data_IF_172827015075
#
_entry.id   IF_172827015075
#
_cell.length_a   1.000
_cell.length_b   1.000
_cell.length_c   1.000
_cell.angle_alpha   90.00
_cell.angle_beta   90.00
_cell.angle_gamma   90.00
#
_symmetry.space_group_name_H-M   'P 1'
#
loop_
_entity.id
_entity.type
_entity.pdbx_description
1 polymer ?
#
# COMPACT_ATOMS: atom_id res chain seq x y z
N UNK A 1 -22.76 3.60 -21.58
CA UNK A 1 -22.23 2.76 -20.62
C UNK A 1 -20.76 2.81 -20.73
N UNK A 2 -20.13 3.08 -19.44
CA UNK A 2 -18.57 2.80 -19.18
C UNK A 2 -18.29 3.84 -18.11
N UNK A 3 -18.27 3.62 -16.90
CA UNK A 3 -17.69 4.22 -15.55
C UNK A 3 -17.31 3.57 -14.52
N UNK A 4 -17.04 2.04 -14.98
CA UNK A 4 -16.53 1.11 -13.82
C UNK A 4 -15.33 0.94 -13.30
N UNK A 5 -14.13 1.41 -13.86
CA UNK A 5 -12.91 0.92 -13.98
C UNK A 5 -11.98 1.54 -13.13
N UNK A 6 -12.73 2.15 -12.29
CA UNK A 6 -11.43 3.59 -11.89
C UNK A 6 -11.58 3.13 -10.58
N UNK A 7 -12.69 2.47 -9.55
CA UNK A 7 -12.69 1.94 -8.44
C UNK A 7 -12.47 0.76 -8.16
N UNK A 8 -10.99 0.58 -8.00
CA UNK A 8 -10.80 -0.98 -7.33
C UNK A 8 -11.16 -0.64 -6.30
N UNK A 9 -11.64 -1.64 -4.96
CA UNK A 9 -11.71 -1.82 -3.64
C UNK A 9 -10.84 -2.14 -2.82
N UNK A 10 -10.91 -1.07 -1.97
CA UNK A 10 -9.31 -1.69 -1.15
C UNK A 10 -9.67 -3.07 -1.06
N UNK A 11 -8.56 -4.18 -1.48
CA UNK A 11 -8.25 -5.48 -1.40
C UNK A 11 -6.62 -5.44 -0.62
N UNK A 12 -6.84 -6.42 0.06
CA UNK A 12 -6.19 -7.03 1.36
C UNK A 12 -5.41 -8.45 -0.21
N UNK A 13 -3.86 -8.65 0.39
CA UNK A 13 -2.95 -9.40 -0.44
C UNK A 13 -1.91 -9.98 0.38
N UNK A 14 -2.18 -11.18 0.42
CA UNK A 14 -1.16 -11.93 1.44
C UNK A 14 0.37 -11.89 1.00
N UNK A 15 0.97 -11.66 1.92
CA UNK A 15 2.52 -11.52 1.69
C UNK A 15 3.06 -13.02 1.50
N UNK A 16 3.92 -12.95 -0.27
CA UNK A 16 4.23 -14.43 -0.14
C UNK A 16 6.11 -13.73 -0.67
N UNK A 17 6.15 -12.95 0.27
CA UNK A 17 7.48 -12.62 -0.57
C UNK A 17 7.70 -11.65 -1.12
N UNK A 18 6.50 -10.27 -1.03
CA UNK A 18 6.61 -8.97 -1.87
C UNK A 18 7.03 -7.91 -1.30
N UNK A 19 7.09 -8.04 0.08
CA UNK A 19 7.31 -6.94 1.02
C UNK A 19 8.43 -7.65 2.57
N UNK A 20 8.97 -7.25 3.39
CA UNK A 20 9.29 -7.73 4.26
C UNK A 20 8.15 -8.83 5.45
N UNK A 21 9.30 -10.26 5.50
CA UNK A 21 8.49 -11.32 5.54
C UNK A 21 7.83 -10.73 7.58
N UNK A 22 7.55 -9.94 8.33
CA UNK A 22 6.68 -9.74 9.39
C UNK A 22 5.30 -9.33 9.08
N UNK A 23 5.43 -8.70 7.81
CA UNK A 23 4.14 -8.26 6.91
C UNK A 23 3.57 -10.04 6.83
N UNK A 24 2.35 -9.85 7.07
CA UNK A 24 1.12 -10.97 7.10
C UNK A 24 0.13 -10.88 5.94
N UNK A 25 -0.37 -9.52 5.30
CA UNK A 25 -1.00 -9.23 4.59
C UNK A 25 -0.88 -7.16 4.29
N UNK A 26 -1.08 -7.19 2.92
CA UNK A 26 -0.97 -5.71 2.30
C UNK A 26 -2.09 -5.12 1.96
N UNK A 27 -2.24 -3.80 1.98
CA UNK A 27 -3.26 -3.53 0.83
C UNK A 27 -2.91 -2.00 0.08
N UNK A 28 -3.20 -2.24 -0.62
CA UNK A 28 -2.40 -0.96 -1.63
C UNK A 28 -3.49 -0.11 -2.37
N UNK A 29 -2.82 1.19 -2.18
CA UNK A 29 -4.04 2.42 -3.34
C UNK A 29 -2.65 3.08 -4.09
N UNK A 30 -3.48 3.85 -4.64
CA UNK A 30 -2.87 4.97 -5.72
C UNK A 30 -1.61 5.72 -4.48
N UNK A 31 -2.39 6.57 -3.53
CA UNK A 31 -1.34 7.25 -2.29
C UNK A 31 -0.80 6.75 -0.79
N UNK A 32 -1.19 5.13 -0.78
CA UNK A 32 -0.87 4.66 0.23
C UNK A 32 -0.86 3.39 0.24
N UNK A 33 0.25 2.78 0.96
CA UNK A 33 0.10 1.15 1.34
C UNK A 33 -0.05 0.84 2.91
N UNK A 34 -1.07 0.18 3.30
CA UNK A 34 -1.13 -0.64 4.24
C UNK A 34 -0.33 -1.49 4.45
N UNK A 35 0.16 -2.24 5.60
CA UNK A 35 0.89 -3.36 6.41
C UNK A 35 0.55 -3.48 7.31
N UNK A 36 0.08 -4.75 7.14
CA UNK A 36 -0.92 -5.63 7.91
C UNK A 36 0.39 -7.00 8.89
N UNK A 37 1.00 -6.74 9.99
CA UNK A 37 1.94 -7.52 10.92
C UNK A 37 1.25 -8.63 11.54
N UNK A 38 1.72 -8.73 12.64
CA UNK A 38 1.13 -10.12 13.45
C UNK A 38 0.12 -8.99 14.80
N UNK A 39 0.72 -7.87 15.00
CA UNK A 39 0.27 -7.30 16.02
C UNK A 39 0.31 -4.77 15.98
N UNK A 40 0.96 -5.45 14.72
CA UNK A 40 0.86 -3.35 14.12
C UNK A 40 0.43 -3.86 12.80
N UNK A 41 -0.56 -2.52 12.68
CA UNK A 41 -0.92 -1.91 11.08
C UNK A 41 -0.25 -0.53 11.16
N UNK A 42 0.89 -0.77 10.15
CA UNK A 42 1.70 0.44 9.80
C UNK A 42 1.20 0.91 8.35
N UNK A 43 0.62 2.18 8.04
CA UNK A 43 0.31 3.25 6.81
C UNK A 43 1.36 3.62 6.53
N UNK A 44 1.70 3.73 5.37
CA UNK A 44 2.80 4.56 4.72
C UNK A 44 2.18 5.37 3.64
N UNK A 45 1.79 6.50 3.74
CA UNK A 45 1.66 7.73 2.80
C UNK A 45 2.70 7.90 1.59
N UNK A 46 2.39 7.68 0.57
CA UNK A 46 3.95 7.74 -0.41
C UNK A 46 3.51 9.38 -1.55
N UNK A 47 3.97 10.20 -1.33
CA UNK A 47 4.16 11.54 -1.84
C UNK A 47 4.26 11.18 -3.42
N UNK A 48 3.73 11.09 -4.51
CA UNK A 48 4.02 10.69 -5.67
C UNK A 48 5.02 11.93 -6.45
N UNK A 49 4.92 12.60 -5.83
CA UNK A 49 5.96 14.33 -6.31
C UNK A 49 7.25 13.83 -6.66
N UNK A 50 7.81 13.43 -5.21
CA UNK A 50 9.03 12.67 -5.15
C UNK A 50 9.65 11.29 -5.72
N UNK A 51 9.65 10.85 -6.46
CA UNK A 51 10.43 10.09 -7.44
C UNK A 51 11.64 11.02 -8.23
N UNK A 52 12.49 10.35 -8.39
CA UNK A 52 13.82 11.11 -9.31
C UNK A 52 13.51 10.52 -10.53
N UNK A 53 13.31 11.07 -11.90
CA UNK A 53 13.10 10.69 -13.37
C UNK A 53 14.23 10.36 -13.51
N UNK A 54 14.19 9.38 -13.65
CA UNK A 54 15.30 8.50 -14.58
C UNK A 54 15.44 8.28 -15.81
N UNK A 55 15.11 9.51 -16.42
CA UNK A 55 15.64 9.77 -17.97
C UNK A 55 16.34 10.49 -18.86
N UNK A 56 17.49 10.13 -19.50
CA UNK A 56 18.55 10.99 -19.72
C UNK A 56 17.57 11.79 -20.75
N UNK A 57 18.35 13.31 -20.24
CA UNK A 57 17.62 14.78 -20.90
C UNK A 57 19.09 14.62 -21.28
N UNK A 58 19.15 14.55 -23.00
CA UNK A 58 19.81 15.34 -23.65
C UNK A 58 20.15 17.19 -23.37
N UNK A 59 21.26 17.01 -23.95
CA UNK A 59 21.89 18.80 -23.62
C UNK A 59 21.03 19.60 -24.63
N UNK A 60 20.51 20.88 -24.76
CA UNK A 60 21.17 21.85 -25.67
C UNK A 60 20.83 23.55 -24.37
N UNK A 61 21.98 24.38 -24.53
CA UNK A 61 21.71 25.25 -23.71
C UNK A 61 20.63 26.26 -24.92
N UNK A 62 20.26 27.51 -24.56
CA UNK A 62 20.76 28.11 -23.32
C UNK A 62 20.25 29.33 -23.19
N UNK A 63 19.88 30.53 -22.22
CA UNK A 63 20.41 31.46 -21.75
C UNK A 63 18.39 32.42 -21.42
N UNK A 64 18.23 32.87 -20.06
CA UNK A 64 18.19 34.19 -19.45
C UNK A 64 16.45 34.45 -19.98
N UNK A 65 15.48 34.99 -19.14
CA UNK A 65 14.98 36.29 -17.77
C UNK A 65 14.15 35.71 -16.70
N UNK A 66 14.62 36.39 -16.07
CA UNK A 66 13.74 36.36 -14.39
C UNK A 66 12.46 36.88 -14.50
N UNK A 67 12.10 36.48 -13.58
CA UNK A 67 10.88 36.75 -12.76
C UNK A 67 10.60 35.47 -11.63
N UNK A 68 9.71 36.53 -10.66
CA UNK A 68 10.15 35.87 -9.46
C UNK A 68 9.62 34.97 -8.76
N UNK A 69 10.44 34.05 -7.43
CA UNK A 69 9.81 33.18 -7.04
C UNK A 69 8.46 33.27 -6.55
N UNK A 70 7.66 32.61 -6.88
CA UNK A 70 6.25 32.59 -6.34
C UNK A 70 6.49 31.12 -4.99
N UNK A 71 6.50 31.60 -3.74
CA UNK A 71 6.52 30.33 -2.89
C UNK A 71 5.57 30.08 -3.49
N UNK A 72 4.62 28.63 -3.88
CA UNK A 72 4.45 27.60 -3.63
C UNK A 72 4.61 26.83 -1.96
N UNK A 73 4.75 27.32 -1.15
CA UNK A 73 3.95 26.77 0.48
C UNK A 73 2.76 26.13 0.43
N UNK A 74 2.82 25.26 -0.59
CA UNK A 74 1.47 23.96 -0.28
C UNK A 74 1.89 22.73 -1.22
N UNK A 75 1.76 22.00 -0.20
CA UNK A 75 1.89 20.49 -0.46
C UNK A 75 3.14 19.54 -0.35
N UNK A 76 3.64 19.97 0.57
CA UNK A 76 4.78 18.94 0.71
C UNK A 76 4.82 18.26 2.19
N UNK A 77 3.50 17.87 3.14
CA UNK A 77 2.82 17.30 3.80
C UNK A 77 1.83 16.38 4.36
N UNK A 78 1.91 15.51 3.29
CA UNK A 78 1.36 13.86 3.48
C UNK A 78 2.15 13.15 3.24
N UNK A 79 3.39 13.51 3.49
CA UNK A 79 4.78 12.34 3.20
C UNK A 79 4.96 11.93 5.03
N UNK A 80 4.57 10.52 5.27
CA UNK A 80 4.50 10.19 6.68
C UNK A 80 3.97 8.63 6.56
N UNK A 81 4.54 8.06 7.84
CA UNK A 81 4.45 6.84 8.50
C UNK A 81 3.38 7.04 9.39
N UNK A 82 2.30 6.14 9.64
CA UNK A 82 1.88 5.94 10.72
C UNK A 82 1.85 4.63 11.47
N UNK A 83 1.96 4.28 12.71
CA UNK A 83 2.26 2.87 13.31
C UNK A 83 0.75 2.91 14.44
N UNK A 84 0.45 1.60 13.87
CA UNK A 84 -0.60 1.11 15.39
C UNK A 84 -0.29 0.69 15.60
N UNK A 85 -0.19 -0.02 17.02
CA UNK A 85 0.38 -1.05 17.71
C UNK A 85 -0.97 -1.52 18.65
N UNK A 86 -1.05 -3.00 18.93
CA UNK A 86 -2.28 -3.35 19.90
C UNK A 86 -1.40 -3.94 21.24
N UNK A 87 -1.55 -3.20 22.09
CA UNK A 87 -0.96 -2.81 23.30
C UNK A 87 -1.61 -4.47 24.09
N UNK A 88 -0.48 -5.23 24.80
CA UNK A 88 -1.13 -6.06 25.53
C UNK A 88 -1.76 -7.42 24.52
N UNK A 89 -1.64 -7.78 23.16
CA UNK A 89 -2.60 -8.40 22.17
C UNK A 89 -1.59 -9.41 22.51
N UNK A 90 -1.98 -10.53 21.71
CA UNK A 90 -1.56 -11.61 21.72
C UNK A 90 -0.07 -11.25 21.08
N UNK A 91 0.91 -12.25 20.89
CA UNK A 91 2.03 -12.08 20.11
C UNK A 91 1.98 -12.58 18.97
N UNK A 92 0.85 -13.92 18.50
CA UNK A 92 0.82 -14.52 17.72
C UNK A 92 -0.09 -14.88 17.34
N UNK A 93 -1.16 -13.88 16.75
CA UNK A 93 -2.43 -14.35 16.66
C UNK A 93 -2.68 -15.14 15.03
N UNK A 94 -3.98 -15.66 14.82
CA UNK A 94 -4.20 -16.45 13.32
C UNK A 94 -4.67 -15.38 13.00
N UNK A 95 -4.02 -15.02 11.73
CA UNK A 95 -4.37 -14.44 10.60
C UNK A 95 -4.71 -15.15 9.36
N UNK A 96 -6.31 -14.34 9.11
CA UNK A 96 -6.55 -15.16 7.71
C UNK A 96 -7.07 -13.72 6.66
N UNK A 97 -6.70 -14.22 5.35
CA UNK A 97 -7.71 -13.35 4.46
C UNK A 97 -9.14 -14.02 4.39
N UNK A 98 -10.25 -13.04 4.09
CA UNK A 98 -11.91 -13.83 4.52
C UNK A 98 -12.65 -13.00 3.32
N UNK A 99 -13.67 -13.88 2.55
CA UNK A 99 -14.07 -12.73 1.45
C UNK A 99 -13.36 -12.76 0.61
N UNK A 100 -12.90 -13.64 -0.46
CA UNK A 100 -11.79 -13.82 -1.36
C UNK A 100 -12.68 -13.11 -2.64
N UNK A 101 -11.81 -12.23 -2.86
CA UNK A 101 -12.50 -11.83 -4.50
C UNK A 101 -12.20 -12.10 -5.68
N UNK A 102 -12.66 -12.34 -6.48
CA UNK A 102 -12.46 -12.41 -8.41
C UNK A 102 -10.96 -12.40 -8.79
N UNK A 103 -10.19 -11.17 -8.21
CA UNK A 103 -9.18 -11.31 -8.80
C UNK A 103 -7.43 -11.66 -8.41
N UNK A 104 -6.70 -11.28 -9.12
CA UNK A 104 -5.18 -11.78 -8.49
C UNK A 104 -4.56 -10.74 -8.62
N UNK A 105 -3.35 -10.36 -8.27
CA UNK A 105 -1.98 -9.52 -8.60
C UNK A 105 -0.83 -10.12 -8.73
N UNK A 106 -0.42 -10.00 -9.83
CA UNK A 106 1.27 -9.88 -10.26
C UNK A 106 2.19 -9.20 -9.84
N UNK A 107 3.08 -9.43 -9.27
CA UNK A 107 4.61 -9.09 -9.30
C UNK A 107 5.50 -9.74 -9.88
N UNK A 108 5.92 -8.75 -11.21
CA UNK A 108 7.09 -9.27 -12.16
C UNK A 108 8.07 -8.03 -11.86
N UNK A 109 9.17 -8.39 -10.69
CA UNK A 109 9.88 -7.36 -9.92
C UNK A 109 11.19 -7.80 -10.73
N UNK A 110 11.82 -7.36 -11.31
CA UNK A 110 13.45 -8.01 -12.09
C UNK A 110 13.13 -8.79 -13.02
N UNK A 111 14.29 -9.33 -14.21
CA UNK A 111 14.33 -9.92 -15.56
C UNK A 111 14.60 -11.22 -14.74
N UNK A 112 13.98 -11.87 -13.99
CA UNK A 112 14.19 -13.44 -13.42
C UNK A 112 12.38 -13.80 -13.06
N UNK A 113 11.57 -14.41 -13.75
CA UNK A 113 10.42 -15.24 -13.86
C UNK A 113 10.56 -16.03 -12.45
N UNK A 114 11.52 -16.67 -12.44
CA UNK A 114 11.25 -17.35 -11.06
C UNK A 114 11.59 -16.68 -9.97
N UNK A 115 11.67 -15.35 -10.10
CA UNK A 115 11.61 -14.46 -8.80
C UNK A 115 9.95 -13.89 -8.84
N UNK A 116 9.15 -14.13 -10.12
CA UNK A 116 8.37 -13.66 -9.98
C UNK A 116 7.09 -13.99 -9.09
N UNK A 117 6.12 -13.58 -8.53
CA UNK A 117 5.23 -13.66 -7.60
C UNK A 117 3.73 -13.57 -8.62
N UNK A 118 3.25 -14.39 -8.98
CA UNK A 118 1.62 -14.78 -9.76
C UNK A 118 0.63 -15.35 -8.86
N UNK A 119 -0.46 -15.03 -9.11
CA UNK A 119 -1.83 -15.37 -8.96
C UNK A 119 -1.92 -15.32 -7.70
N UNK A 120 -1.57 -13.97 -7.29
CA UNK A 120 -1.74 -13.78 -5.24
C UNK A 120 -3.12 -13.37 -5.52
N UNK A 121 -4.09 -14.23 -4.92
CA UNK A 121 -5.50 -14.09 -4.28
C UNK A 121 -5.73 -12.68 -3.46
N UNK A 122 -6.96 -12.04 -3.57
CA UNK A 122 -7.23 -10.67 -2.91
C UNK A 122 -8.10 -11.13 -2.20
N UNK A 123 -8.29 -10.35 -1.20
CA UNK A 123 -9.69 -10.27 -0.10
C UNK A 123 -10.01 -9.17 -0.19
N UNK A 124 -11.30 -9.07 0.63
CA UNK A 124 -11.94 -8.33 0.36
C UNK A 124 -11.61 -7.06 2.10
N UNK A 125 -11.62 -8.63 3.23
CA UNK A 125 -11.31 -8.36 5.05
C UNK A 125 -10.02 -9.49 5.15
N UNK A 126 -9.23 -9.10 6.43
CA UNK A 126 -8.21 -9.77 6.96
C UNK A 126 -8.64 -10.04 8.55
N UNK A 127 -8.93 -11.21 8.80
CA UNK A 127 -9.35 -11.58 10.34
C UNK A 127 -8.50 -11.52 11.15
N UNK A 128 -8.07 -11.34 11.87
CA UNK A 128 -7.15 -11.85 13.52
C UNK A 128 -8.11 -12.11 14.50
N UNK A 129 -7.69 -13.78 14.50
CA UNK A 129 -8.70 -14.51 16.08
C UNK A 129 -7.62 -14.67 17.05
N UNK A 130 -8.39 -14.45 18.00
CA UNK A 130 -7.93 -14.40 19.32
C UNK A 130 -7.08 -13.15 19.55
N UNK A 131 -6.92 -12.06 19.11
CA UNK A 131 -6.02 -10.66 19.14
C UNK A 131 -6.31 -10.30 21.10
N UNK A 132 -7.11 -10.61 21.61
CA UNK A 132 -7.02 -10.71 22.63
C UNK A 132 -7.92 -10.97 22.98
N UNK A 133 -8.34 -12.14 24.66
CA UNK A 133 -8.66 -12.99 25.14
C UNK A 133 -10.30 -13.27 24.91
N UNK A 134 -10.96 -13.60 23.92
CA UNK A 134 -12.17 -13.63 23.12
C UNK A 134 -12.73 -12.79 22.22
N UNK A 135 -11.52 -12.03 21.29
CA UNK A 135 -11.76 -10.90 20.75
C UNK A 135 -11.31 -11.03 19.67
N UNK A 136 -11.69 -11.22 18.09
CA UNK A 136 -11.58 -11.17 17.31
C UNK A 136 -11.28 -9.47 16.50
N UNK A 137 -10.45 -9.11 16.13
CA UNK A 137 -9.85 -8.21 15.28
C UNK A 137 -10.58 -7.95 13.54
N UNK A 138 -11.10 -7.87 12.94
CA UNK A 138 -11.31 -7.86 11.44
C UNK A 138 -10.64 -6.05 11.01
N UNK A 139 -10.05 -6.28 9.81
CA UNK A 139 -9.29 -5.10 9.22
C UNK A 139 -10.27 -5.42 7.62
N UNK A 140 -11.12 -4.44 6.97
CA UNK A 140 -11.81 -3.99 5.97
C UNK A 140 -11.58 -2.57 5.57
N UNK A 141 -11.98 -2.99 4.37
CA UNK A 141 -12.02 -1.41 3.87
C UNK A 141 -13.28 -0.48 3.61
N UNK A 142 -13.39 0.55 4.22
CA UNK A 142 -14.84 1.57 3.92
C UNK A 142 -14.45 2.30 2.36
N UNK A 143 -15.23 2.52 1.55
CA UNK A 143 -15.33 3.31 0.53
C UNK A 143 -15.89 4.46 0.73
N UNK A 144 -15.07 5.05 1.21
CA UNK A 144 -15.71 6.84 1.30
C UNK A 144 -15.08 7.55 0.24
N UNK A 145 -15.53 8.23 -0.57
CA UNK A 145 -15.35 9.21 -1.50
C UNK A 145 -13.94 10.14 -0.65
N UNK A 146 -12.90 10.52 -1.21
CA UNK A 146 -11.55 11.57 -0.93
C UNK A 146 -12.41 12.69 -2.30
#
# INVERSE_FOLDING_TARGET
MSQTYAKLPLSFEPNRGQTDPDVKFLSRSRSHTVFLTGTEMVLDFTDRDSAPSGAPQRSAEKLSLKHPSRTSKSGKDLAGVVRVKLVASNSAPKVSGTERLPGFVNYLIGNDPRRWQTQVPTYAKVRYRDIYPGVDLVYYGHQRQL
#
